data_IF_984158079156
#
_entry.id   IF_984158079156
#
_cell.length_a   1.000
_cell.length_b   1.000
_cell.length_c   1.000
_cell.angle_alpha   90.00
_cell.angle_beta   90.00
_cell.angle_gamma   90.00
#
_symmetry.space_group_name_H-M   'P 1'
#
loop_
_entity.id
_entity.type
_entity.pdbx_description
1 polymer ?
#
# COMPACT_ATOMS: atom_id res chain seq x y z
N UNK A 1 -2.58 21.21 -3.77
CA UNK A 1 -3.23 20.84 -3.68
C UNK A 1 -2.52 19.12 -4.33
N UNK A 2 -2.10 18.88 -5.22
CA UNK A 2 -1.79 17.27 -5.04
C UNK A 2 -0.39 17.42 -3.72
N UNK A 3 0.27 18.00 -4.03
CA UNK A 3 1.61 18.16 -3.33
C UNK A 3 0.83 18.16 -1.49
N UNK A 4 0.15 19.13 -1.39
CA UNK A 4 -0.55 19.40 -0.01
C UNK A 4 -0.95 17.37 0.49
N UNK A 5 -1.79 16.63 -0.69
CA UNK A 5 -1.99 15.20 -0.55
C UNK A 5 -1.01 14.38 0.26
N UNK A 6 0.55 14.72 -0.75
CA UNK A 6 1.30 13.88 -0.37
C UNK A 6 1.84 13.97 0.37
N UNK A 7 2.19 15.71 1.11
CA UNK A 7 2.44 15.66 2.42
C UNK A 7 1.59 15.06 3.60
N UNK A 8 0.09 15.07 3.77
CA UNK A 8 -0.81 14.76 3.97
C UNK A 8 -0.50 13.38 4.76
N UNK A 9 0.05 12.68 3.35
CA UNK A 9 0.42 11.27 3.04
C UNK A 9 1.13 10.78 3.79
N UNK A 10 2.43 11.27 3.53
CA UNK A 10 4.11 11.50 4.19
C UNK A 10 3.77 11.71 5.69
N UNK A 11 3.19 12.27 6.25
CA UNK A 11 2.93 12.87 7.68
C UNK A 11 2.10 11.38 8.55
N UNK A 12 1.77 10.75 7.92
CA UNK A 12 0.81 9.64 8.55
C UNK A 12 1.78 8.24 8.29
N UNK A 13 2.31 8.56 7.86
CA UNK A 13 3.31 7.13 7.42
C UNK A 13 4.25 6.85 8.87
N UNK A 14 4.59 5.94 9.30
CA UNK A 14 5.74 5.28 9.83
C UNK A 14 6.31 4.32 9.16
N UNK A 15 7.69 3.89 9.19
CA UNK A 15 8.48 2.75 8.65
C UNK A 15 8.53 1.37 9.64
N UNK A 16 7.73 0.06 8.94
CA UNK A 16 7.90 -0.53 9.73
C UNK A 16 9.05 -1.53 8.65
N UNK A 17 9.99 -1.88 8.55
CA UNK A 17 10.51 -2.39 7.42
C UNK A 17 10.52 -1.85 5.91
N UNK A 18 10.63 -2.57 5.07
CA UNK A 18 10.45 -2.23 3.80
C UNK A 18 8.68 -1.54 3.54
N UNK A 19 8.02 -1.41 4.89
CA UNK A 19 6.48 -1.21 4.08
C UNK A 19 5.86 0.27 4.58
N UNK A 20 5.69 1.16 4.56
CA UNK A 20 4.97 2.14 4.56
C UNK A 20 4.10 2.39 5.43
N UNK A 21 3.23 2.19 6.36
CA UNK A 21 2.73 2.30 7.65
C UNK A 21 1.77 3.09 7.79
N UNK A 22 0.61 3.55 7.39
CA UNK A 22 -0.53 4.74 7.38
C UNK A 22 -1.41 4.57 8.54
N UNK A 23 -1.06 4.97 9.63
CA UNK A 23 -1.97 4.74 10.81
C UNK A 23 -2.69 6.71 11.17
N UNK A 24 -4.00 6.61 10.04
CA UNK A 24 -5.25 7.27 9.56
C UNK A 24 -5.21 7.63 11.15
N UNK A 25 -6.55 8.82 11.08
CA UNK A 25 -6.98 9.15 12.36
C UNK A 25 -8.74 7.91 12.43
N UNK A 26 -9.01 7.20 11.66
CA UNK A 26 -10.00 6.23 11.53
C UNK A 26 -9.29 4.64 10.95
N UNK A 27 -10.28 3.99 10.96
CA UNK A 27 -10.37 2.63 10.22
C UNK A 27 -12.22 2.64 9.32
N UNK A 28 -11.94 2.25 8.24
CA UNK A 28 -12.70 1.57 7.95
C UNK A 28 -13.51 0.27 9.02
N UNK A 29 -14.77 0.07 8.27
CA UNK A 29 -15.64 -1.03 8.58
C UNK A 29 -14.64 -2.83 8.36
N UNK A 30 -13.85 -2.42 7.53
CA UNK A 30 -12.68 -3.73 6.76
C UNK A 30 -11.74 -3.41 7.76
N UNK A 31 -11.21 -2.40 8.26
CA UNK A 31 -9.76 -2.66 9.03
C UNK A 31 -8.70 -1.32 8.39
N UNK A 32 -9.07 -1.21 7.10
CA UNK A 32 -8.26 -0.36 6.19
C UNK A 32 -8.28 1.41 6.55
N UNK A 33 -6.99 1.87 7.16
CA UNK A 33 -6.71 3.06 7.28
C UNK A 33 -7.11 4.05 6.17
N UNK A 34 -8.14 5.21 7.10
CA UNK A 34 -8.75 6.20 5.99
C UNK A 34 -8.12 7.60 6.24
N UNK A 35 -8.22 8.39 4.98
CA UNK A 35 -7.24 9.69 4.76
C UNK A 35 -8.12 10.68 4.12
N UNK A 36 -8.14 12.00 4.60
CA UNK A 36 -8.72 12.65 4.23
C UNK A 36 -7.83 13.66 3.11
N UNK A 37 -8.05 13.62 2.06
CA UNK A 37 -7.71 15.00 0.99
C UNK A 37 -8.15 16.19 0.91
N UNK A 38 -6.68 16.95 0.65
CA UNK A 38 -7.18 18.17 0.77
C UNK A 38 -8.37 18.64 -0.06
N UNK A 39 -9.04 17.80 -1.03
CA UNK A 39 -9.74 18.12 -2.08
C UNK A 39 -11.49 17.40 -1.69
N UNK A 40 -11.04 17.06 -0.64
CA UNK A 40 -12.16 16.31 0.38
C UNK A 40 -12.26 15.79 1.83
N UNK A 41 -12.25 17.32 1.91
CA UNK A 41 -12.00 17.36 3.94
C UNK A 41 -13.08 16.64 4.48
N UNK A 42 -14.15 16.79 3.85
CA UNK A 42 -15.47 16.02 4.51
C UNK A 42 -16.01 14.58 4.40
N UNK A 43 -14.63 14.10 3.00
CA UNK A 43 -14.64 13.03 2.49
C UNK A 43 -13.34 11.95 2.97
N UNK A 44 -13.49 11.18 4.05
CA UNK A 44 -12.80 10.36 4.20
C UNK A 44 -12.36 8.83 2.86
N UNK A 45 -11.34 8.76 2.31
CA UNK A 45 -10.68 7.80 1.74
C UNK A 45 -9.75 6.84 1.99
N UNK A 46 -9.84 5.25 1.21
CA UNK A 46 -8.67 4.64 1.86
C UNK A 46 -7.55 5.36 1.37
N UNK A 47 -6.72 5.22 2.41
CA UNK A 47 -5.62 5.62 2.57
C UNK A 47 -4.22 4.65 1.18
N UNK A 48 -4.42 3.76 1.04
CA UNK A 48 -3.75 2.90 0.17
C UNK A 48 -4.13 3.25 -1.12
N UNK A 49 -5.37 3.88 -1.38
CA UNK A 49 -6.26 3.88 -2.74
C UNK A 49 -5.70 5.19 -3.20
N UNK A 50 -5.38 6.54 -2.32
CA UNK A 50 -4.88 7.93 -1.84
C UNK A 50 -3.56 7.70 -2.68
N UNK A 51 -2.35 6.86 -1.94
CA UNK A 51 -1.14 6.82 -2.29
C UNK A 51 -1.11 5.87 -3.30
N UNK A 52 -1.92 5.32 -4.09
CA UNK A 52 -1.88 4.60 -5.36
C UNK A 52 -2.09 5.54 -6.58
N UNK A 53 -3.19 5.99 -5.68
CA UNK A 53 -3.87 7.60 -6.85
C UNK A 53 -2.59 8.44 -6.82
N UNK A 54 -1.42 9.14 -6.16
CA UNK A 54 -1.14 10.24 -6.32
C UNK A 54 0.28 9.77 -6.73
N UNK A 55 0.54 8.41 -6.63
CA UNK A 55 2.25 7.55 -6.80
C UNK A 55 2.11 7.30 -8.01
N UNK A 56 1.21 6.70 -8.81
CA UNK A 56 0.69 5.85 -9.52
C UNK A 56 0.00 6.41 -11.18
N UNK A 57 -0.69 7.22 -10.22
CA UNK A 57 -1.84 8.37 -11.35
C UNK A 57 -2.85 7.19 -11.25
N UNK A 58 -3.49 6.29 -10.35
CA UNK A 58 -4.48 5.56 -10.59
C UNK A 58 -4.16 4.48 -11.48
N UNK A 59 -5.18 3.42 -11.78
CA UNK A 59 -5.20 1.98 -11.95
C UNK A 59 -6.44 2.31 -12.74
N UNK A 60 -6.34 0.90 -14.01
CA UNK A 60 -7.52 0.83 -14.69
C UNK A 60 -8.62 0.25 -14.06
N UNK A 61 -10.02 0.78 -14.79
CA UNK A 61 -11.08 0.72 -14.43
C UNK A 61 -11.49 -0.99 -13.52
N UNK A 62 -12.17 -0.95 -12.68
CA UNK A 62 -12.75 -2.65 -11.94
C UNK A 62 -11.34 -3.34 -11.95
N UNK A 63 -10.70 -2.50 -11.50
CA UNK A 63 -9.00 -3.59 -10.72
C UNK A 63 -9.47 -3.10 -9.54
N UNK A 64 -9.14 -4.36 -8.53
CA UNK A 64 -8.82 -4.20 -7.12
C UNK A 64 -7.61 -3.85 -6.69
N UNK A 65 -6.60 -2.89 -5.47
CA UNK A 65 -5.46 -2.95 -5.30
C UNK A 65 -5.18 -4.09 -4.07
N UNK A 66 -4.90 -5.26 -4.63
CA UNK A 66 -4.52 -6.02 -3.93
C UNK A 66 -2.68 -6.34 -3.03
N UNK A 67 -2.52 -6.46 -1.77
CA UNK A 67 -1.86 -6.51 -0.94
C UNK A 67 -0.85 -7.52 -1.48
N UNK A 68 0.29 -7.46 -1.79
CA UNK A 68 1.51 -9.17 -1.90
C UNK A 68 1.86 -9.37 -0.56
N UNK A 69 1.87 -10.80 -0.64
CA UNK A 69 1.77 -11.71 0.01
C UNK A 69 3.06 -11.34 1.67
N UNK A 70 4.26 -10.42 0.58
CA UNK A 70 5.13 -9.68 1.54
C UNK A 70 4.46 -8.93 2.92
N UNK A 71 3.39 -8.20 2.80
CA UNK A 71 3.17 -7.12 3.15
C UNK A 71 2.74 -7.47 4.30
N UNK A 72 3.14 -6.26 5.52
CA UNK A 72 2.47 -6.08 6.66
C UNK A 72 0.76 -5.53 6.73
N UNK A 73 0.09 -5.71 5.37
CA UNK A 73 -1.52 -5.73 5.45
C UNK A 73 -2.19 -4.61 5.18
N UNK A 74 -3.25 -4.32 5.75
CA UNK A 74 -4.35 -3.54 5.27
C UNK A 74 -3.25 -2.03 5.67
N UNK A 75 -2.80 -1.85 6.65
CA UNK A 75 -1.88 0.07 6.63
C UNK A 75 -1.22 0.30 5.73
N UNK A 76 -0.54 -0.72 4.96
CA UNK A 76 0.65 -0.52 3.94
C UNK A 76 0.15 0.56 2.91
N UNK A 77 0.73 1.55 2.34
CA UNK A 77 0.65 2.30 1.27
C UNK A 77 2.02 2.41 0.26
N UNK A 78 2.55 1.54 0.41
CA UNK A 78 3.34 1.38 -0.19
C UNK A 78 3.00 0.77 -1.82
N UNK A 79 3.23 1.41 -2.63
CA UNK A 79 2.73 1.20 -4.00
C UNK A 79 3.84 -0.37 -4.65
N UNK A 80 4.66 -0.23 -3.76
CA UNK A 80 5.41 -1.12 -4.30
C UNK A 80 5.09 -2.58 -3.65
N UNK A 81 4.34 -2.49 -2.92
CA UNK A 81 3.51 -3.68 -1.91
C UNK A 81 2.22 -4.15 -2.59
N UNK A 82 1.72 -3.72 -3.07
CA UNK A 82 0.15 -3.67 -3.50
C UNK A 82 0.48 -3.89 -6.01
N UNK A 83 -0.52 -4.67 -5.92
CA UNK A 83 -1.01 -5.11 -7.39
C UNK A 83 -2.61 -4.52 -8.13
N UNK A 84 -2.60 -4.15 -9.17
CA UNK A 84 -3.76 -3.78 -9.43
C UNK A 84 -4.33 -5.15 -10.22
N UNK A 85 -4.97 -5.88 -9.55
CA UNK A 85 -5.75 -6.92 -9.67
C UNK A 85 -7.15 -7.02 -9.98
N UNK A 86 -7.58 -8.63 -10.75
CA UNK A 86 -9.31 -8.43 -10.83
C UNK A 86 -9.79 -8.93 -9.47
N UNK A 87 -10.65 -8.74 -9.20
CA UNK A 87 -11.53 -9.11 -7.91
C UNK A 87 -11.40 -10.86 -8.42
N UNK A 88 -11.29 -11.47 -9.26
CA UNK A 88 -11.07 -12.86 -9.49
C UNK A 88 -9.65 -13.23 -8.49
N UNK A 89 -9.06 -12.43 -9.12
CA UNK A 89 -7.88 -12.79 -8.56
C UNK A 89 -7.31 -12.48 -7.32
N UNK A 90 -7.78 -11.37 -7.13
CA UNK A 90 -7.86 -10.89 -5.15
C UNK A 90 -8.26 -12.09 -4.37
N UNK A 91 -9.61 -12.26 -4.66
CA UNK A 91 -10.20 -13.32 -3.74
C UNK A 91 -9.77 -14.88 -3.83
N UNK A 92 -8.76 -15.13 -4.81
CA UNK A 92 -7.83 -16.53 -4.91
C UNK A 92 -6.79 -16.26 -4.11
N UNK A 93 -5.84 -15.04 -4.33
CA UNK A 93 -4.68 -14.59 -3.36
C UNK A 93 -5.25 -14.38 -2.03
N UNK A 94 -6.60 -13.95 -1.13
CA UNK A 94 -6.96 -14.07 -0.38
C UNK A 94 -7.34 -15.26 0.45
N UNK A 95 -7.82 -16.08 -0.38
CA UNK A 95 -8.46 -17.42 -0.09
C UNK A 95 -6.69 -18.01 0.49
N UNK A 96 -5.74 -18.14 -0.54
CA UNK A 96 -4.87 -18.51 -0.03
C UNK A 96 -4.00 -17.63 1.28
N UNK A 97 -4.43 -16.67 1.32
CA UNK A 97 -3.55 -16.11 2.53
C UNK A 97 -4.49 -16.62 3.62
N UNK A 98 -5.53 -17.47 3.50
CA UNK A 98 -6.37 -17.53 4.85
C UNK A 98 -5.90 -19.00 5.03
N UNK A 99 -5.77 -20.02 4.18
CA UNK A 99 -5.48 -21.25 4.31
C UNK A 99 -4.14 -21.16 4.68
N UNK A 100 -2.72 -20.48 4.40
CA UNK A 100 -1.64 -20.19 4.68
C UNK A 100 -1.75 -19.48 6.51
N UNK A 101 -2.35 -19.16 6.63
CA UNK A 101 -2.58 -19.01 8.10
C UNK A 101 -2.99 -19.97 8.81
N UNK A 102 -4.05 -20.72 8.71
CA UNK A 102 -4.81 -22.32 9.53
C UNK A 102 -3.52 -23.19 8.95
N UNK A 103 -2.50 -23.27 8.66
CA UNK A 103 -1.68 -24.40 8.39
C UNK A 103 -0.45 -24.43 9.25
N UNK A 104 0.02 -23.20 10.39
CA UNK A 104 0.42 -23.19 11.33
C UNK A 104 1.90 -23.10 11.12
N UNK A 105 2.43 -23.17 10.07
CA UNK A 105 3.69 -23.06 9.59
C UNK A 105 3.99 -21.09 9.80
N UNK A 106 4.87 -21.17 10.83
CA UNK A 106 4.87 -19.27 11.55
C UNK A 106 6.14 -18.81 10.32
N UNK A 107 5.87 -18.94 8.80
CA UNK A 107 6.51 -17.62 8.42
C UNK A 107 6.47 -16.18 9.07
N UNK A 108 7.57 -16.14 9.71
CA UNK A 108 7.67 -15.26 10.56
C UNK A 108 8.37 -14.11 8.97
N UNK A 109 7.48 -13.83 8.29
CA UNK A 109 7.44 -12.51 7.34
C UNK A 109 8.13 -11.13 8.32
N UNK A 110 9.46 -11.39 8.71
CA UNK A 110 9.87 -10.55 9.09
C UNK A 110 10.07 -9.41 8.69
N UNK A 111 10.07 -9.49 6.86
CA UNK A 111 10.59 -8.78 6.02
C UNK A 111 9.27 -8.94 4.80
N UNK A 112 9.26 -7.61 4.12
CA UNK A 112 8.47 -7.61 3.11
C UNK A 112 9.02 -8.54 2.22
N UNK A 113 8.31 -9.80 1.79
CA UNK A 113 8.78 -10.94 1.20
C UNK A 113 8.95 -10.35 -0.78
N UNK A 114 9.57 -11.51 -1.55
CA UNK A 114 10.22 -11.49 -2.63
C UNK A 114 8.96 -10.55 -3.52
N UNK A 115 7.99 -11.39 -3.45
CA UNK A 115 7.16 -10.03 -4.59
C UNK A 115 6.59 -8.86 -4.41
N UNK A 116 7.08 -7.63 -5.23
CA UNK A 116 6.94 -6.56 -5.17
C UNK A 116 6.37 -6.22 -6.62
N UNK A 117 5.72 -5.10 -6.56
CA UNK A 117 5.33 -4.54 -7.78
C UNK A 117 6.60 -3.72 -8.65
N UNK A 118 7.01 -4.47 -9.10
CA UNK A 118 8.44 -4.14 -10.30
C UNK A 118 7.98 -2.42 -10.87
N UNK A 119 6.66 -2.16 -11.56
CA UNK A 119 6.56 -1.29 -11.99
C UNK A 119 6.16 -0.14 -10.99
N UNK A 120 5.71 -0.34 -9.62
CA UNK A 120 5.55 1.16 -8.71
C UNK A 120 6.76 0.46 -8.22
N UNK A 121 8.02 -0.12 -7.68
CA UNK A 121 9.04 0.12 -7.15
C UNK A 121 10.51 0.62 -8.32
N UNK A 122 10.00 1.08 -9.67
CA UNK A 122 10.91 1.60 -10.44
C UNK A 122 10.12 2.72 -10.96
N UNK A 123 9.09 3.50 -10.45
CA UNK A 123 8.07 4.09 -10.44
C UNK A 123 8.77 5.48 -9.97
N UNK A 124 9.66 6.72 -11.26
CA UNK A 124 10.04 7.60 -10.63
C UNK A 124 9.23 8.43 -9.40
N UNK A 125 8.06 8.78 -9.85
CA UNK A 125 7.10 9.58 -8.81
C UNK A 125 7.59 8.33 -7.26
N UNK A 126 7.39 7.56 -7.30
CA UNK A 126 7.09 6.99 -5.93
C UNK A 126 8.76 6.67 -5.47
N UNK A 127 9.63 6.89 -6.20
CA UNK A 127 11.31 6.96 -5.84
C UNK A 127 11.19 8.23 -5.15
N UNK A 128 10.89 9.40 -5.93
CA UNK A 128 11.30 10.52 -5.34
C UNK A 128 10.13 10.98 -4.47
N UNK A 129 9.28 10.02 -4.16
CA UNK A 129 8.17 10.59 -2.91
C UNK A 129 8.98 9.95 -1.38
N UNK A 130 9.21 8.52 -1.89
CA UNK A 130 9.61 7.85 -0.80
C UNK A 130 11.36 8.65 -0.28
N UNK A 131 11.96 9.22 -1.24
CA UNK A 131 13.67 10.03 -1.14
C UNK A 131 12.96 11.51 -0.51
N UNK A 132 12.09 11.75 -0.75
CA UNK A 132 11.72 13.25 -0.62
C UNK A 132 11.39 13.09 1.29
N UNK A 133 10.34 12.43 1.60
CA UNK A 133 10.19 11.97 3.28
C UNK A 133 10.69 10.85 3.69
N UNK A 134 11.82 10.28 2.64
CA UNK A 134 12.70 9.33 3.98
C UNK A 134 12.15 8.59 4.27
N UNK A 135 11.60 7.87 3.34
CA UNK A 135 10.93 6.38 3.18
C UNK A 135 11.79 5.09 2.81
N UNK A 136 11.67 4.26 3.15
CA UNK A 136 12.55 3.04 2.62
C UNK A 136 12.18 2.77 1.46
N UNK A 137 13.04 2.87 0.39
CA UNK A 137 13.15 2.78 -1.28
C UNK A 137 12.25 1.29 -1.07
N UNK A 138 11.71 1.38 -2.43
CA UNK A 138 10.87 0.06 -3.24
C UNK A 138 12.10 -0.82 -3.71
N UNK A 139 13.21 -1.24 -3.08
CA UNK A 139 14.26 -1.85 -3.97
C UNK A 139 14.00 -3.05 -4.62
N UNK A 140 13.49 -3.47 -5.83
CA UNK A 140 13.45 -4.58 -6.78
C UNK A 140 15.27 -5.48 -5.94
N UNK A 141 15.06 -6.29 -5.52
CA UNK A 141 16.56 -7.13 -5.67
C UNK A 141 16.56 -7.42 -6.88
N UNK A 142 18.04 -7.36 -7.46
CA UNK A 142 18.38 -7.49 -8.66
C UNK A 142 18.52 -9.00 -8.81
#
# INVERSE_FOLDING_TARGET
MEQTNMQLLADGIHVEGKCWIFTGTSLSVSGYPLMYTHNSANVEWLAHRVAWDLLMHGHKPRRELDHLTACRGKGCVNPAHMEPVTATINQRRRVARKLWREDGETYRVKECGPRINREAARNPRVIWFATKYDLPLPVVDG
#
